data_IF_691793605263
#
_entry.id   IF_691793605263
#
_cell.length_a   1.000
_cell.length_b   1.000
_cell.length_c   1.000
_cell.angle_alpha   90.00
_cell.angle_beta   90.00
_cell.angle_gamma   90.00
#
_symmetry.space_group_name_H-M   'P 1'
#
loop_
_entity.id
_entity.type
_entity.pdbx_description
1 polymer ?
#
# COMPACT_ATOMS: atom_id res chain seq x y z
N UNK A 1 -7.73 20.80 -8.94
CA UNK A 1 -6.74 21.14 -7.87
C UNK A 1 -5.49 20.71 -7.83
N UNK A 2 -4.23 21.14 -8.15
CA UNK A 2 -3.78 21.06 -8.08
C UNK A 2 -2.77 20.90 -6.65
N UNK A 3 -2.29 19.59 -6.15
CA UNK A 3 -1.71 19.47 -4.88
C UNK A 3 -0.64 20.32 -5.24
N UNK A 4 -0.27 21.04 -3.69
CA UNK A 4 0.76 21.40 -3.30
C UNK A 4 2.31 20.57 -3.39
N UNK A 5 3.30 21.27 -3.40
CA UNK A 5 4.42 20.35 -3.58
C UNK A 5 4.25 19.05 -2.47
N UNK A 6 4.35 19.96 -1.04
CA UNK A 6 4.21 19.43 0.21
C UNK A 6 3.58 18.32 0.01
N UNK A 7 2.27 18.53 -0.47
CA UNK A 7 0.86 17.54 -0.11
C UNK A 7 1.51 16.04 -1.29
N UNK A 8 2.25 16.54 -2.38
CA UNK A 8 2.96 15.13 -2.92
C UNK A 8 4.22 14.73 -2.62
N UNK A 9 4.65 15.15 -1.59
CA UNK A 9 5.95 14.51 -0.80
C UNK A 9 5.60 13.74 0.42
N UNK A 10 4.35 14.27 0.94
CA UNK A 10 3.42 13.83 1.96
C UNK A 10 2.94 12.15 1.48
N UNK A 11 2.76 12.19 0.33
CA UNK A 11 1.95 11.25 -0.13
C UNK A 11 3.16 10.07 -0.98
N UNK A 12 4.03 10.67 -1.28
CA UNK A 12 5.39 9.21 -1.77
C UNK A 12 5.61 8.65 -0.03
N UNK A 13 6.10 9.69 0.80
CA UNK A 13 6.47 9.05 2.29
C UNK A 13 5.40 8.65 3.05
N UNK A 14 4.54 8.30 2.80
CA UNK A 14 2.97 7.79 3.33
C UNK A 14 3.10 6.35 2.49
N UNK A 15 2.97 6.13 1.46
CA UNK A 15 3.55 5.13 0.82
C UNK A 15 4.46 4.63 1.08
N UNK A 16 5.60 4.96 1.27
CA UNK A 16 7.08 4.13 1.83
C UNK A 16 6.95 3.66 2.96
N UNK A 17 6.16 4.62 4.15
CA UNK A 17 6.37 4.41 5.30
C UNK A 17 5.28 3.06 5.59
N UNK A 18 4.25 2.91 4.83
CA UNK A 18 3.33 1.61 4.23
C UNK A 18 4.22 0.50 4.08
N UNK A 19 4.93 0.78 3.01
CA UNK A 19 5.79 -0.42 2.17
C UNK A 19 6.67 -0.73 2.77
N UNK A 20 7.63 -0.33 4.09
CA UNK A 20 8.56 -0.50 5.06
C UNK A 20 7.86 -0.87 5.91
N UNK A 21 6.67 -0.66 6.27
CA UNK A 21 5.97 -1.34 7.64
C UNK A 21 5.58 -2.77 7.31
N UNK A 22 4.77 -2.65 6.28
CA UNK A 22 4.66 -4.26 5.51
C UNK A 22 5.51 -5.20 5.91
N UNK A 23 6.26 -4.92 4.93
CA UNK A 23 7.66 -5.55 4.26
C UNK A 23 8.03 -5.85 5.17
N UNK A 24 9.02 -5.22 6.60
CA UNK A 24 9.16 -5.82 7.83
C UNK A 24 8.08 -6.62 8.30
N UNK A 25 6.66 -6.24 8.95
CA UNK A 25 6.48 -6.81 9.86
C UNK A 25 6.19 -8.37 8.89
N UNK A 26 6.48 -9.00 7.63
CA UNK A 26 6.07 -10.12 6.78
C UNK A 26 7.52 -10.85 6.48
N UNK A 27 8.47 -9.62 6.35
CA UNK A 27 9.82 -10.48 5.57
C UNK A 27 10.34 -10.88 7.21
N UNK A 28 10.30 -10.37 8.10
CA UNK A 28 11.34 -10.96 9.38
C UNK A 28 10.95 -12.04 9.55
N UNK A 29 9.10 -12.46 9.76
CA UNK A 29 8.72 -13.83 10.74
C UNK A 29 9.06 -14.91 9.30
N UNK A 30 8.76 -14.56 7.88
CA UNK A 30 9.05 -15.23 6.80
C UNK A 30 10.42 -15.53 6.82
N UNK A 31 11.22 -14.99 7.08
CA UNK A 31 13.29 -15.73 6.86
C UNK A 31 13.11 -16.45 8.27
N UNK A 32 12.67 -15.77 9.52
CA UNK A 32 13.14 -16.88 10.82
C UNK A 32 12.24 -17.75 10.49
N UNK A 33 11.06 -18.36 9.50
CA UNK A 33 10.50 -19.83 9.63
C UNK A 33 11.53 -20.22 8.63
N UNK A 34 11.88 -19.53 7.51
CA UNK A 34 12.94 -20.07 6.33
C UNK A 34 13.83 -20.42 7.14
N UNK A 35 14.84 -19.97 7.78
CA UNK A 35 15.83 -20.37 8.59
C UNK A 35 15.69 -21.37 9.32
N UNK A 36 14.77 -21.38 10.04
CA UNK A 36 14.42 -22.99 11.19
C UNK A 36 14.04 -24.33 9.77
N UNK A 37 13.31 -23.71 8.70
CA UNK A 37 13.57 -24.91 8.34
C UNK A 37 14.34 -25.78 7.44
N UNK A 38 15.68 -24.57 7.42
CA UNK A 38 16.85 -25.09 6.04
C UNK A 38 17.62 -26.33 7.09
N UNK A 39 17.30 -26.66 8.18
CA UNK A 39 17.98 -27.85 8.64
C UNK A 39 16.54 -28.46 8.63
N UNK A 40 15.45 -28.95 8.58
CA UNK A 40 14.29 -29.31 8.62
C UNK A 40 13.55 -30.08 7.32
N UNK A 41 13.63 -29.07 6.33
CA UNK A 41 12.74 -29.04 5.13
C UNK A 41 13.38 -29.44 3.81
N UNK A 42 12.26 -29.36 3.22
CA UNK A 42 13.00 -29.23 1.75
C UNK A 42 13.28 -27.90 0.77
N UNK A 43 13.76 -27.82 0.04
CA UNK A 43 13.77 -26.05 -0.65
C UNK A 43 11.89 -25.67 -0.96
N UNK A 44 11.58 -27.17 -1.81
CA UNK A 44 10.37 -26.56 -2.01
C UNK A 44 9.55 -26.04 -0.40
N UNK A 45 9.39 -26.22 0.28
CA UNK A 45 8.70 -25.70 1.53
C UNK A 45 9.04 -24.38 1.74
N UNK A 46 10.59 -23.95 1.79
CA UNK A 46 11.08 -22.85 1.87
C UNK A 46 10.38 -22.37 0.77
N UNK A 47 10.62 -22.68 -0.29
CA UNK A 47 9.88 -21.62 -1.38
C UNK A 47 8.08 -21.30 -1.23
N UNK A 48 7.47 -22.74 -0.46
CA UNK A 48 5.94 -21.96 -0.49
C UNK A 48 5.93 -20.88 0.74
N UNK A 49 6.87 -20.94 1.76
CA UNK A 49 7.25 -19.48 2.39
C UNK A 49 6.74 -18.34 1.99
N UNK A 50 7.63 -18.31 1.34
CA UNK A 50 8.44 -17.33 0.84
C UNK A 50 6.66 -16.46 -0.58
N UNK A 51 6.19 -17.39 -1.17
CA UNK A 51 5.02 -17.46 -2.15
C UNK A 51 3.99 -17.10 -1.46
N UNK A 52 4.05 -17.76 0.17
CA UNK A 52 2.84 -17.61 1.33
C UNK A 52 2.87 -16.07 1.70
N UNK A 53 4.14 -15.55 1.87
CA UNK A 53 4.54 -14.44 2.51
C UNK A 53 4.50 -13.31 1.33
N UNK A 54 4.51 -13.64 -0.07
CA UNK A 54 4.10 -12.55 -0.60
C UNK A 54 2.72 -11.87 -1.35
N UNK A 55 2.08 -13.52 -1.11
CA UNK A 55 0.51 -13.24 -1.06
C UNK A 55 -0.13 -12.08 -0.19
N UNK A 56 -0.15 -12.77 0.86
CA UNK A 56 -0.29 -11.84 2.39
C UNK A 56 0.19 -10.27 2.06
N UNK A 57 1.96 -10.23 1.69
CA UNK A 57 2.11 -8.83 1.39
C UNK A 57 1.01 -8.04 0.02
N UNK A 58 0.70 -8.64 -1.03
CA UNK A 58 0.25 -8.54 -1.89
C UNK A 58 -1.64 -8.25 -1.31
N UNK A 59 -2.12 -8.58 -0.80
CA UNK A 59 -3.38 -8.48 0.21
C UNK A 59 -3.46 -6.77 1.16
N UNK A 60 -1.97 -7.61 2.32
CA UNK A 60 -2.04 -6.07 3.01
C UNK A 60 -1.98 -4.63 1.94
N UNK A 61 -1.26 -4.73 1.18
CA UNK A 61 -0.77 -3.71 0.09
C UNK A 61 -2.37 -2.97 -0.71
N UNK A 62 -3.71 -4.03 -1.08
CA UNK A 62 -4.77 -3.74 -1.40
C UNK A 62 -5.38 -3.34 -0.52
N UNK A 63 -5.70 -3.51 1.09
CA UNK A 63 -6.37 -3.45 1.77
C UNK A 63 -6.00 -2.55 2.88
N UNK A 64 -4.50 -1.85 2.56
CA UNK A 64 -3.92 -1.15 3.67
C UNK A 64 -4.82 0.04 4.00
N UNK A 65 -5.53 0.74 2.90
CA UNK A 65 -6.50 2.06 3.20
C UNK A 65 -7.95 1.50 3.98
N UNK A 66 -8.22 0.79 3.98
CA UNK A 66 -9.37 0.08 4.51
C UNK A 66 -9.46 -0.05 6.26
N UNK A 67 -7.88 -0.14 7.03
CA UNK A 67 -7.63 -0.38 7.86
C UNK A 67 -8.20 0.93 8.83
N UNK A 68 -8.65 1.28 9.72
CA UNK A 68 -9.45 2.55 10.14
C UNK A 68 -10.07 3.64 8.89
N UNK A 69 -9.76 3.23 8.21
CA UNK A 69 -10.38 4.45 6.67
C UNK A 69 -9.24 4.56 6.26
N UNK A 70 -7.80 5.12 6.73
CA UNK A 70 -6.40 5.28 6.21
C UNK A 70 -5.64 4.51 6.50
N UNK A 71 -4.40 4.88 5.65
CA UNK A 71 -3.15 3.67 5.86
C UNK A 71 -2.15 4.20 7.32
N UNK A 72 -1.62 3.31 7.61
CA UNK A 72 -0.43 3.46 8.60
C UNK A 72 0.18 5.02 8.28
N UNK A 73 0.73 4.50 7.41
CA UNK A 73 1.98 5.96 6.67
C UNK A 73 1.22 7.60 6.74
N UNK A 74 -0.45 7.16 6.07
CA UNK A 74 -1.29 8.51 6.55
C UNK A 74 -1.46 8.97 7.52
N UNK A 75 -2.29 8.11 8.84
CA UNK A 75 -2.16 8.48 9.84
C UNK A 75 -0.88 9.14 10.29
N UNK A 76 0.26 8.38 10.55
CA UNK A 76 1.20 9.25 10.98
C UNK A 76 1.58 10.65 10.10
N UNK A 77 1.53 11.00 9.02
CA UNK A 77 1.91 11.88 8.26
C UNK A 77 0.73 12.93 7.85
N UNK A 78 -0.82 12.90 8.86
CA UNK A 78 -1.62 13.82 8.99
C UNK A 78 -2.14 13.91 7.63
N UNK A 79 -2.14 12.48 6.66
CA UNK A 79 -3.20 12.89 5.74
C UNK A 79 -4.38 12.22 6.22
N UNK A 80 -5.71 13.01 5.06
CA UNK A 80 -6.80 11.77 5.12
C UNK A 80 -7.44 11.37 3.47
N UNK A 81 -7.87 10.57 3.79
CA UNK A 81 -8.28 9.96 2.52
C UNK A 81 -9.91 10.30 2.60
N UNK A 82 -10.41 10.97 1.66
CA UNK A 82 -11.87 11.30 1.89
C UNK A 82 -12.86 10.80 0.49
N UNK A 83 -13.68 10.17 0.88
CA UNK A 83 -14.81 10.20 -0.27
C UNK A 83 -15.73 11.23 -0.86
N UNK A 84 -16.68 11.11 -2.08
CA UNK A 84 -17.19 12.49 -1.89
C UNK A 84 -18.40 12.57 -0.97
N UNK A 85 -18.31 11.78 -0.46
CA UNK A 85 -19.77 12.25 1.12
C UNK A 85 -18.68 12.30 2.25
N UNK A 86 -17.60 12.83 1.89
CA UNK A 86 -16.97 13.13 3.08
C UNK A 86 -16.51 11.80 4.29
N UNK A 87 -16.38 11.02 3.93
CA UNK A 87 -16.68 9.64 4.97
C UNK A 87 -15.23 8.90 4.27
N UNK A 88 -14.33 8.65 5.64
CA UNK A 88 -13.00 7.53 5.20
C UNK A 88 -13.22 6.45 4.20
N UNK A 89 -12.20 5.78 3.40
CA UNK A 89 -11.92 5.13 2.77
C UNK A 89 -12.77 3.27 3.25
N UNK A 90 -13.63 2.86 2.31
CA UNK A 90 -13.45 1.40 3.18
C UNK A 90 -12.55 0.14 2.29
N UNK A 91 -12.74 -0.60 2.92
CA UNK A 91 -12.15 -2.10 2.32
C UNK A 91 -12.13 -2.10 0.95
N UNK A 92 -13.50 -2.17 0.31
CA UNK A 92 -13.75 -2.10 -1.13
C UNK A 92 -13.13 -1.07 -1.96
N UNK A 93 -13.50 0.22 -1.69
CA UNK A 93 -12.69 1.37 -2.34
C UNK A 93 -11.23 1.32 -1.98
N UNK A 94 -10.95 0.69 -0.74
CA UNK A 94 -9.04 0.83 -0.84
C UNK A 94 -8.84 -1.10 -1.87
N UNK A 95 -8.93 -1.45 -1.98
CA UNK A 95 -9.19 -2.81 -3.07
C UNK A 95 -8.78 -2.39 -4.43
N UNK A 96 -9.94 -1.38 -5.34
CA UNK A 96 -9.98 -0.70 -6.30
C UNK A 96 -9.03 -0.19 -6.30
N UNK A 97 -8.67 1.11 -5.23
CA UNK A 97 -7.89 1.85 -5.70
C UNK A 97 -6.70 1.56 -5.70
N UNK A 98 -6.23 0.53 -4.92
CA UNK A 98 -4.78 -0.13 -4.83
C UNK A 98 -4.44 -0.91 -6.02
N UNK A 99 -5.47 -2.06 -6.72
CA UNK A 99 -5.56 -2.67 -7.37
C UNK A 99 -4.40 -2.13 -8.71
N UNK A 100 -3.94 -0.90 -8.83
CA UNK A 100 -3.51 -0.46 -10.26
C UNK A 100 -1.72 -1.04 -9.73
N UNK A 101 -2.08 -0.51 -8.49
CA UNK A 101 -0.57 -0.40 -8.32
C UNK A 101 0.44 -2.15 -7.80
N UNK A 102 -0.43 -3.09 -8.23
CA UNK A 102 0.02 -4.46 -8.04
C UNK A 102 0.28 -5.00 -9.49
N UNK A 103 0.11 -4.07 -10.36
CA UNK A 103 0.25 -4.06 -12.14
C UNK A 103 1.67 -3.67 -12.33
N UNK A 104 2.71 -4.73 -13.02
CA UNK A 104 4.07 -4.36 -13.04
C UNK A 104 3.52 -3.33 -14.37
N UNK A 105 4.69 -2.50 -14.19
CA UNK A 105 4.67 -0.82 -14.60
C UNK A 105 3.51 -0.13 -14.62
N UNK A 106 2.45 -0.43 -14.07
CA UNK A 106 1.65 0.55 -13.86
C UNK A 106 1.23 1.45 -12.57
N UNK A 107 1.89 0.77 -11.60
CA UNK A 107 2.68 1.84 -10.51
C UNK A 107 3.70 2.60 -10.66
N UNK A 108 4.07 2.24 -11.57
CA UNK A 108 5.72 3.45 -11.99
C UNK A 108 4.33 4.59 -12.59
N UNK A 109 3.59 4.39 -13.51
CA UNK A 109 2.21 5.71 -14.08
C UNK A 109 2.43 6.29 -12.61
N UNK A 110 1.41 5.80 -11.75
CA UNK A 110 1.27 6.38 -10.80
C UNK A 110 1.43 6.86 -9.74
N UNK A 111 3.12 6.56 -9.70
CA UNK A 111 4.11 8.01 -8.82
C UNK A 111 3.98 9.09 -10.03
N UNK A 112 4.50 9.11 -11.19
CA UNK A 112 4.41 10.19 -12.35
C UNK A 112 2.85 10.59 -12.00
N UNK A 113 1.70 10.47 -11.96
CA UNK A 113 0.95 11.30 -11.66
C UNK A 113 1.09 11.60 -10.63
N UNK A 114 1.16 11.45 -9.59
CA UNK A 114 1.38 11.56 -8.06
C UNK A 114 2.58 12.88 -8.07
N UNK A 115 3.59 13.07 -9.13
CA UNK A 115 4.30 14.11 -8.90
C UNK A 115 4.20 15.00 -9.90
N UNK A 116 3.05 14.63 -10.96
CA UNK A 116 2.34 16.05 -11.69
C UNK A 116 1.47 16.30 -11.34
N UNK A 117 0.99 16.08 -9.96
CA UNK A 117 -0.18 16.95 -9.06
C UNK A 117 -1.56 16.26 -9.63
N UNK A 118 -1.02 15.22 -10.34
CA UNK A 118 -2.99 14.69 -11.20
C UNK A 118 -3.62 13.48 -9.98
N UNK A 119 -4.61 13.38 -9.52
CA UNK A 119 -4.95 12.06 -9.01
C UNK A 119 -4.76 10.83 -9.29
N UNK A 120 -3.93 9.74 -8.46
CA UNK A 120 -3.90 8.33 -9.32
C UNK A 120 -5.43 7.83 -9.66
N UNK A 121 -4.68 6.85 -10.83
CA UNK A 121 -5.95 6.22 -11.68
C UNK A 121 -6.89 5.30 -10.89
N UNK A 122 -6.30 4.91 -9.11
CA UNK A 122 -6.81 4.16 -8.48
C UNK A 122 -7.86 5.16 -7.75
N UNK A 123 -7.36 6.35 -7.55
CA UNK A 123 -8.20 7.57 -6.86
C UNK A 123 -9.66 8.20 -7.57
N UNK A 124 -9.43 7.93 -8.90
CA UNK A 124 -10.02 8.77 -9.67
C UNK A 124 -11.50 7.40 -9.93
N UNK A 125 -10.85 5.91 -10.24
CA UNK A 125 -11.69 4.53 -10.14
C UNK A 125 -12.52 4.67 -8.63
N UNK A 126 -11.95 5.14 -7.43
CA UNK A 126 -12.54 4.58 -6.51
C UNK A 126 -13.56 5.98 -5.73
N UNK A 127 -13.20 7.01 -6.56
CA UNK A 127 -13.80 8.31 -6.07
C UNK A 127 -13.00 9.08 -4.83
N UNK A 128 -11.97 8.75 -4.66
CA UNK A 128 -11.91 9.23 -3.43
C UNK A 128 -10.29 10.59 -3.83
N UNK A 129 -10.27 11.40 -2.81
CA UNK A 129 -9.25 12.66 -2.70
C UNK A 129 -8.44 12.26 -1.44
N UNK A 130 -7.25 12.60 -1.30
CA UNK A 130 -6.30 12.56 -0.30
C UNK A 130 -6.12 14.24 -0.08
N UNK A 131 -6.11 14.58 1.36
CA UNK A 131 -6.17 15.71 1.90
C UNK A 131 -5.06 15.49 3.17
N UNK A 132 -4.75 16.99 3.00
CA UNK A 132 -3.80 17.47 4.88
C UNK A 132 -5.43 17.83 5.68
N UNK A 133 -4.62 17.09 7.10
CA UNK A 133 -5.49 16.98 8.40
C UNK A 133 -5.44 19.04 8.59
#
# INVERSE_FOLDING_TARGET
>A
MTDSSQTKLLRIAAFLVDALSISIVLVLPASAISYGMTWTTSPKGIQLVWWAALLVLMLAMLFRDGFRRRSIGKQLLGLRLLTPRGEGCGYGRSLVRNLPLVIPGWNLLEVILVLAGKPRTGDRIAKTTVTEE
#
